data_IF_089670003234
#
_entry.id   IF_089670003234
#
_cell.length_a   1.000
_cell.length_b   1.000
_cell.length_c   1.000
_cell.angle_alpha   90.00
_cell.angle_beta   90.00
_cell.angle_gamma   90.00
#
_symmetry.space_group_name_H-M   'P 1'
#
loop_
_entity.id
_entity.type
_entity.pdbx_description
1 polymer ?
#
# COMPACT_ATOMS: atom_id res chain seq x y z
N UNK A 1 21.76 -3.68 11.08
CA UNK A 1 20.03 -4.17 11.20
C UNK A 1 19.79 -5.62 11.11
N UNK A 2 19.47 -5.57 9.74
CA UNK A 2 18.98 -7.45 9.87
C UNK A 2 19.54 -8.31 9.84
N UNK A 3 21.06 -8.42 10.48
CA UNK A 3 21.40 -9.29 10.91
C UNK A 3 21.76 -9.14 12.15
N UNK A 4 21.36 -8.03 13.21
CA UNK A 4 21.26 -8.05 14.64
C UNK A 4 19.67 -7.78 15.23
N UNK A 5 18.43 -7.07 15.05
CA UNK A 5 16.98 -7.56 15.40
C UNK A 5 16.49 -8.40 14.71
N UNK A 6 15.34 -8.66 14.95
CA UNK A 6 14.78 -9.59 14.78
C UNK A 6 13.28 -9.24 14.23
N UNK A 7 14.09 -8.36 12.69
CA UNK A 7 12.13 -7.84 12.16
C UNK A 7 11.61 -8.65 11.73
N UNK A 8 10.46 -8.49 12.02
CA UNK A 8 8.89 -9.45 11.87
C UNK A 8 8.81 -8.96 10.56
N UNK A 9 8.83 -8.29 10.20
CA UNK A 9 7.64 -7.69 8.61
C UNK A 9 9.02 -6.16 8.25
N UNK A 10 8.91 -6.27 6.76
CA UNK A 10 9.80 -4.84 6.35
C UNK A 10 8.49 -4.51 5.12
N UNK A 11 8.39 -3.28 4.99
CA UNK A 11 7.55 -2.38 4.23
C UNK A 11 8.94 -1.60 3.16
N UNK A 12 8.49 -1.72 1.85
CA UNK A 12 9.27 -0.98 1.06
C UNK A 12 8.16 0.43 0.30
N UNK A 13 8.79 1.58 0.21
CA UNK A 13 7.81 2.70 -0.33
C UNK A 13 8.52 3.39 -2.17
N UNK A 14 8.33 4.34 -1.86
CA UNK A 14 9.59 4.37 -3.32
C UNK A 14 10.56 4.42 -3.39
N UNK A 15 11.36 3.85 -4.16
CA UNK A 15 12.24 3.65 -4.58
C UNK A 15 12.87 4.10 -5.55
N UNK A 16 13.96 5.58 -5.67
CA UNK A 16 14.13 6.22 -6.46
C UNK A 16 14.66 6.04 -7.98
N UNK A 17 14.74 4.61 -8.08
CA UNK A 17 15.36 4.34 -9.78
C UNK A 17 15.71 2.88 -9.27
N UNK A 18 16.23 2.60 -10.43
CA UNK A 18 16.54 0.66 -10.79
C UNK A 18 17.88 0.53 -9.68
N UNK A 19 18.44 0.96 -9.31
CA UNK A 19 20.05 0.72 -8.69
C UNK A 19 19.30 0.67 -7.13
N UNK A 20 18.77 1.59 -6.67
CA UNK A 20 17.96 1.59 -4.83
C UNK A 20 17.02 0.12 -5.25
N UNK A 21 16.25 -0.08 -6.34
CA UNK A 21 15.48 -1.17 -6.35
C UNK A 21 16.43 -2.35 -6.20
N UNK A 22 17.24 -2.51 -6.73
CA UNK A 22 18.44 -3.80 -7.05
C UNK A 22 19.00 -3.99 -6.01
N UNK A 23 19.01 -3.00 -5.52
CA UNK A 23 20.39 -3.08 -3.91
C UNK A 23 18.91 -3.65 -2.95
N UNK A 24 17.97 -2.94 -2.69
CA UNK A 24 17.28 -3.68 -1.68
C UNK A 24 16.63 -5.02 -2.06
N UNK A 25 16.39 -5.08 -3.29
CA UNK A 25 15.70 -6.52 -3.36
C UNK A 25 16.96 -7.60 -3.18
N UNK A 26 18.48 -7.46 -3.25
CA UNK A 26 19.80 -8.13 -3.55
C UNK A 26 19.48 -8.27 -1.85
N UNK A 27 19.64 -7.08 -1.13
CA UNK A 27 19.57 -7.36 0.52
C UNK A 27 18.27 -8.01 0.98
N UNK A 28 17.65 -8.21 0.46
CA UNK A 28 16.02 -9.02 1.15
C UNK A 28 16.53 -10.63 0.71
N UNK A 29 17.01 -10.73 -0.59
CA UNK A 29 17.27 -12.01 -0.91
C UNK A 29 18.26 -13.01 -0.04
N UNK A 30 19.42 -11.98 0.44
CA UNK A 30 20.10 -12.47 1.38
C UNK A 30 19.63 -13.25 2.71
N UNK A 31 18.64 -11.74 3.08
CA UNK A 31 18.25 -11.75 4.67
C UNK A 31 16.66 -11.23 4.51
N UNK A 32 16.15 -12.73 4.10
CA UNK A 32 14.19 -12.63 3.83
C UNK A 32 13.55 -12.26 5.35
N UNK A 33 12.92 -11.24 5.02
CA UNK A 33 11.82 -11.06 6.40
C UNK A 33 10.78 -12.06 6.03
N UNK A 34 10.56 -12.51 7.37
CA UNK A 34 9.20 -13.15 7.23
C UNK A 34 7.96 -12.16 6.55
N UNK A 35 7.91 -11.22 6.50
CA UNK A 35 6.84 -10.19 6.23
C UNK A 35 7.43 -9.42 5.29
N UNK A 36 7.48 -9.12 3.64
CA UNK A 36 7.37 -8.37 2.62
C UNK A 36 6.65 -7.55 2.54
N UNK A 37 6.01 -6.09 2.50
CA UNK A 37 5.20 -5.53 1.98
C UNK A 37 5.78 -4.61 1.18
N UNK A 38 5.35 -4.42 -0.21
CA UNK A 38 5.91 -3.77 -1.63
C UNK A 38 4.78 -3.00 -2.05
N UNK A 39 4.86 -0.78 -1.72
CA UNK A 39 3.90 -0.43 -2.04
C UNK A 39 4.88 0.14 -2.99
N UNK A 40 4.48 0.01 -4.19
CA UNK A 40 5.25 -0.02 -5.35
C UNK A 40 4.19 1.93 -6.59
N UNK A 41 5.10 2.40 -5.55
CA UNK A 41 4.87 3.98 -5.62
C UNK A 41 5.37 4.47 -6.63
N UNK A 42 4.48 4.64 -7.68
CA UNK A 42 5.22 4.94 -9.00
C UNK A 42 4.69 6.13 -9.65
N UNK A 43 3.69 6.84 -8.82
CA UNK A 43 3.09 8.02 -9.48
C UNK A 43 2.85 8.77 -8.34
N UNK A 44 3.11 10.05 -7.79
CA UNK A 44 2.50 11.01 -7.26
C UNK A 44 0.70 11.87 -7.38
N UNK A 45 0.20 11.98 -6.35
CA UNK A 45 -0.73 12.56 -6.41
C UNK A 45 -1.50 13.18 -7.15
N UNK A 46 -0.17 14.06 -7.39
CA UNK A 46 -0.36 15.00 -8.38
C UNK A 46 -0.55 14.62 -10.05
N UNK A 47 0.09 13.43 -10.09
CA UNK A 47 -0.02 12.51 -11.84
C UNK A 47 1.21 12.70 -11.85
N UNK A 48 2.51 12.90 -11.62
CA UNK A 48 3.60 12.86 -11.92
C UNK A 48 3.98 11.62 -11.93
N UNK A 49 4.57 11.40 -13.01
CA UNK A 49 5.20 9.87 -12.96
C UNK A 49 6.72 9.71 -12.10
N UNK A 50 6.69 9.51 -10.64
CA UNK A 50 7.63 9.33 -10.01
C UNK A 50 9.27 8.27 -10.32
N UNK A 51 8.47 7.17 -11.22
CA UNK A 51 9.54 5.94 -11.22
C UNK A 51 9.77 5.64 -12.78
N UNK A 52 11.35 6.00 -13.53
CA UNK A 52 11.27 5.70 -14.98
C UNK A 52 10.98 4.48 -14.98
N UNK A 53 10.81 4.05 -16.08
CA UNK A 53 10.41 3.05 -17.00
C UNK A 53 11.40 1.97 -16.96
N UNK A 54 13.08 1.83 -16.40
CA UNK A 54 13.57 0.80 -16.00
C UNK A 54 13.53 0.61 -14.95
N UNK A 55 12.98 1.38 -13.63
CA UNK A 55 12.64 1.13 -12.74
C UNK A 55 11.84 0.49 -12.04
N UNK A 56 10.53 0.45 -13.07
CA UNK A 56 9.75 -0.59 -13.10
C UNK A 56 9.43 -1.72 -13.25
N UNK A 57 10.64 -1.86 -14.07
CA UNK A 57 10.94 -3.34 -15.22
C UNK A 57 11.87 -4.30 -13.83
N UNK A 58 12.87 -3.06 -13.30
CA UNK A 58 13.40 -4.03 -12.17
C UNK A 58 12.39 -4.45 -10.81
N UNK A 59 11.52 -3.42 -10.17
CA UNK A 59 10.39 -3.77 -9.24
C UNK A 59 9.85 -4.97 -9.78
N UNK A 60 9.33 -4.70 -11.12
CA UNK A 60 8.41 -6.03 -11.31
C UNK A 60 9.41 -7.27 -11.39
N UNK A 61 10.66 -7.27 -11.82
CA UNK A 61 11.58 -8.83 -11.81
C UNK A 61 12.32 -9.49 -10.74
N UNK A 62 12.35 -8.01 -10.19
CA UNK A 62 13.51 -8.59 -9.01
C UNK A 62 13.20 -8.35 -7.80
N UNK A 63 12.27 -7.57 -7.46
CA UNK A 63 11.50 -7.00 -5.82
C UNK A 63 9.84 -7.86 -5.55
N UNK A 64 9.25 -7.23 -6.65
CA UNK A 64 7.59 -8.14 -6.01
C UNK A 64 7.89 -9.42 -6.15
N UNK A 65 8.62 -10.34 -7.20
CA UNK A 65 8.41 -11.43 -6.61
C UNK A 65 8.66 -12.43 -5.25
N UNK A 66 9.84 -11.05 -4.43
CA UNK A 66 9.92 -11.53 -2.97
C UNK A 66 8.87 -11.00 -1.93
N UNK A 67 7.64 -10.17 -2.46
CA UNK A 67 6.72 -9.60 -1.92
C UNK A 67 5.64 -10.56 -1.01
N UNK A 68 5.16 -10.83 0.05
CA UNK A 68 4.38 -11.49 0.99
C UNK A 68 2.93 -10.39 0.43
N UNK A 69 2.98 -9.34 0.21
CA UNK A 69 2.01 -8.85 -0.41
C UNK A 69 2.43 -7.31 -1.12
N UNK A 70 2.22 -7.09 -2.19
CA UNK A 70 2.17 -5.98 -3.01
C UNK A 70 1.05 -4.79 -3.02
N UNK A 71 0.98 -3.73 -2.76
CA UNK A 71 -0.18 -2.38 -2.68
C UNK A 71 -0.33 -1.78 -3.74
N UNK A 72 -0.44 -2.13 -4.77
CA UNK A 72 -0.67 -1.00 -5.83
C UNK A 72 -2.30 -0.53 -5.88
N UNK A 73 -1.78 0.99 -6.69
CA UNK A 73 -3.71 1.73 -6.58
C UNK A 73 -3.59 1.33 -8.12
N UNK A 74 -5.05 1.47 -8.54
CA UNK A 74 -5.82 1.28 -9.98
C UNK A 74 -4.45 1.94 -10.96
N UNK A 75 -3.88 3.28 -11.03
CA UNK A 75 -2.91 3.47 -11.94
C UNK A 75 -1.85 2.76 -12.01
N UNK A 76 -1.07 2.81 -10.55
CA UNK A 76 -0.04 1.58 -10.31
C UNK A 76 -0.07 0.15 -11.00
N UNK A 77 -1.36 -0.37 -10.75
CA UNK A 77 -1.71 -1.46 -11.47
C UNK A 77 -1.66 -1.81 -12.97
N UNK A 78 -2.19 -0.78 -13.51
CA UNK A 78 -2.22 -0.68 -15.11
C UNK A 78 -0.72 -0.71 -15.50
N UNK A 79 0.01 0.47 -14.91
CA UNK A 79 1.65 0.74 -15.38
C UNK A 79 1.97 -1.05 -14.95
N UNK A 80 2.56 -1.38 -14.02
CA UNK A 80 2.70 -2.24 -13.44
C UNK A 80 2.82 -4.11 -14.51
N UNK A 81 1.64 -3.70 -15.33
CA UNK A 81 0.96 -5.00 -16.48
C UNK A 81 1.33 -4.31 -17.91
N UNK A 82 1.36 -3.37 -17.96
CA UNK A 82 1.54 -2.39 -19.53
C UNK A 82 0.05 -2.90 -20.07
N UNK A 83 -1.30 -2.44 -19.04
CA UNK A 83 -2.44 -2.11 -19.55
C UNK A 83 -2.98 -0.82 -19.36
N UNK A 84 -4.49 -0.87 -19.62
CA UNK A 84 -5.59 -0.13 -19.52
C UNK A 84 -5.74 -0.14 -17.68
N UNK A 85 -6.23 1.00 -16.81
CA UNK A 85 -6.74 1.15 -15.80
C UNK A 85 -8.27 0.29 -15.58
N UNK A 86 -8.12 -0.64 -14.66
CA UNK A 86 -9.70 -0.93 -14.08
C UNK A 86 -10.99 -0.18 -14.13
N UNK A 87 -11.73 -0.66 -14.72
CA UNK A 87 -13.38 0.41 -14.53
C UNK A 87 -13.89 -0.31 -13.75
N UNK A 88 -13.96 -1.60 -13.62
CA UNK A 88 -14.73 -2.25 -12.88
C UNK A 88 -14.28 -3.55 -11.57
N UNK A 89 -14.68 -4.05 -10.80
CA UNK A 89 -14.30 -4.86 -10.06
C UNK A 89 -13.69 -6.20 -10.67
N UNK A 90 -14.22 -6.47 -11.43
CA UNK A 90 -14.07 -7.98 -12.29
C UNK A 90 -12.65 -7.45 -12.89
N UNK A 91 -12.68 -6.48 -13.05
CA UNK A 91 -11.48 -5.91 -14.26
C UNK A 91 -10.28 -5.70 -13.20
N UNK A 92 -10.44 -5.51 -11.87
CA UNK A 92 -9.51 -4.94 -10.77
C UNK A 92 -8.95 -6.49 -10.25
N UNK A 93 -10.21 -7.63 -9.92
CA UNK A 93 -9.95 -8.89 -9.34
C UNK A 93 -8.95 -9.45 -10.98
N UNK A 94 -9.01 -8.91 -12.12
CA UNK A 94 -8.02 -10.04 -13.43
C UNK A 94 -7.11 -9.30 -13.58
N UNK A 95 -6.80 -7.91 -12.90
CA UNK A 95 -5.66 -7.35 -12.77
C UNK A 95 -4.55 -8.23 -11.52
N UNK A 96 -5.48 -7.79 -10.95
CA UNK A 96 -4.53 -8.55 -9.51
C UNK A 96 -4.30 -9.71 -9.58
N UNK A 97 -4.69 -11.44 -10.51
CA UNK A 97 -3.87 -12.29 -9.99
C UNK A 97 -3.06 -11.85 -11.40
N UNK A 98 -3.37 -10.98 -12.31
CA UNK A 98 -2.28 -10.72 -13.20
C UNK A 98 -1.01 -10.84 -12.92
N UNK A 99 -1.34 -9.45 -12.14
CA UNK A 99 0.03 -9.10 -10.96
C UNK A 99 0.72 -10.03 -9.92
N UNK A 100 -0.37 -10.86 -9.33
CA UNK A 100 -0.05 -12.29 -8.65
C UNK A 100 1.15 -13.26 -9.70
N UNK A 101 0.48 -13.48 -10.72
CA UNK A 101 1.17 -14.51 -11.53
C UNK A 101 2.45 -14.13 -11.62
N UNK A 102 2.75 -12.77 -11.43
CA UNK A 102 4.76 -12.37 -11.65
C UNK A 102 5.72 -13.19 -10.42
N UNK A 103 4.57 -13.30 -9.40
CA UNK A 103 5.57 -14.78 -8.46
C UNK A 103 5.37 -13.85 -6.97
N UNK A 104 4.42 -12.94 -6.44
CA UNK A 104 4.23 -12.46 -5.02
C UNK A 104 3.09 -13.11 -3.89
N UNK A 105 3.01 -13.36 -3.08
CA UNK A 105 2.19 -13.77 -2.79
C UNK A 105 0.83 -13.59 -2.23
N UNK A 106 0.16 -12.20 -2.38
CA UNK A 106 -1.01 -11.94 -2.61
C UNK A 106 -0.62 -10.46 -3.22
N UNK A 107 -1.88 -9.86 -3.51
CA UNK A 107 -1.97 -8.69 -4.33
C UNK A 107 -3.32 -8.17 -3.42
N UNK A 108 -3.17 -6.36 -2.79
CA UNK A 108 -3.97 -5.22 -2.60
C UNK A 108 -3.93 -4.22 -3.65
N UNK A 109 -5.44 -4.52 -4.47
CA UNK A 109 -5.72 -3.44 -5.34
C UNK A 109 -6.36 -2.27 -4.48
N UNK A 110 -5.51 -0.95 -4.04
CA UNK A 110 -6.43 0.07 -3.70
C UNK A 110 -7.31 1.05 -5.22
N UNK A 111 -8.47 0.62 -4.12
CA UNK A 111 -9.79 1.75 -4.93
C UNK A 111 -9.85 3.01 -4.50
N UNK A 112 -9.16 3.59 -3.77
CA UNK A 112 -9.54 5.21 -3.47
C UNK A 112 -9.46 6.46 -4.40
N UNK A 113 -9.17 5.52 -5.87
CA UNK A 113 -9.27 6.64 -7.20
C UNK A 113 -10.86 6.33 -7.85
N UNK A 114 -11.32 5.14 -7.58
CA UNK A 114 -12.29 4.66 -8.29
C UNK A 114 -13.48 5.50 -8.17
N UNK A 115 -14.35 5.83 -8.93
CA UNK A 115 -15.86 6.28 -8.74
C UNK A 115 -16.41 6.12 -7.37
N UNK A 116 -18.01 6.64 -7.11
CA UNK A 116 -18.68 6.68 -6.00
C UNK A 116 -18.77 6.76 -4.78
N UNK A 117 -19.32 6.33 -3.78
CA UNK A 117 -19.54 6.78 -2.63
C UNK A 117 -18.76 6.25 -1.89
N UNK A 118 -18.04 5.02 -2.38
CA UNK A 118 -17.28 3.51 -1.77
C UNK A 118 -15.69 3.87 -1.93
N UNK A 119 -14.97 3.74 -1.07
CA UNK A 119 -13.29 3.47 -1.17
C UNK A 119 -13.63 2.01 -0.73
N UNK A 120 -13.19 1.10 -2.23
CA UNK A 120 -13.15 -0.67 -2.05
C UNK A 120 -11.92 -1.12 -2.70
N UNK A 121 -11.06 -1.40 -1.94
CA UNK A 121 -9.97 -2.16 -2.16
C UNK A 121 -10.31 -3.55 -2.28
N UNK A 122 -9.68 -4.29 -3.23
CA UNK A 122 -9.47 -5.99 -3.77
C UNK A 122 -8.13 -6.72 -3.19
N UNK A 123 -8.58 -6.99 -2.43
CA UNK A 123 -7.03 -8.48 -1.97
C UNK A 123 -7.71 -9.61 -2.72
N UNK A 124 -6.40 -9.83 -3.57
CA UNK A 124 -6.75 -11.42 -4.18
C UNK A 124 -5.12 -12.24 -3.81
N UNK A 125 -5.52 -13.21 -3.07
CA UNK A 125 -4.23 -14.37 -2.41
C UNK A 125 -4.57 -15.69 -2.32
N UNK A 126 -3.86 -16.69 -1.94
CA UNK A 126 -4.00 -18.37 -1.79
C UNK A 126 -5.74 -18.55 -1.22
N UNK A 127 -5.75 -17.49 -0.53
CA UNK A 127 -7.33 -17.63 0.17
C UNK A 127 -8.93 -17.19 -0.85
N UNK A 128 -8.18 -17.00 -2.04
CA UNK A 128 -9.40 -16.09 -3.00
C UNK A 128 -8.92 -14.60 -2.93
N UNK A 129 -10.20 -14.53 -2.90
CA UNK A 129 -11.10 -13.00 -3.29
C UNK A 129 -11.42 -12.15 -2.20
N UNK A 130 -11.16 -11.34 -1.25
CA UNK A 130 -11.51 -10.70 -0.30
C UNK A 130 -11.79 -8.96 -0.53
N UNK A 131 -13.23 -8.34 -0.61
CA UNK A 131 -13.59 -6.68 -0.84
C UNK A 131 -13.50 -6.14 0.44
N UNK A 132 -13.02 -5.39 0.53
CA UNK A 132 -12.98 -4.54 2.05
C UNK A 132 -13.25 -3.13 1.50
N UNK A 133 -14.47 -2.46 2.62
CA UNK A 133 -15.04 -1.55 1.92
C UNK A 133 -15.31 -0.48 2.98
N UNK A 134 -14.88 1.05 2.32
CA UNK A 134 -15.51 2.34 3.74
C UNK A 134 -15.68 3.28 3.12
N UNK A 135 -17.26 4.23 3.24
CA UNK A 135 -17.44 4.97 3.02
C UNK A 135 -16.15 6.24 2.45
N UNK A 136 -16.50 7.04 1.45
CA UNK A 136 -15.31 7.77 1.27
C UNK A 136 -15.32 8.95 2.42
N UNK A 137 -14.48 9.72 2.48
CA UNK A 137 -14.37 10.51 3.50
C UNK A 137 -14.11 11.63 2.47
N UNK A 138 -14.61 13.06 2.26
CA UNK A 138 -14.31 14.06 1.58
C UNK A 138 -13.70 15.19 2.31
N UNK A 139 -12.67 14.94 1.87
CA UNK A 139 -11.71 16.16 2.57
C UNK A 139 -10.12 16.61 1.90
N UNK A 140 -9.52 17.68 1.63
CA UNK A 140 -8.77 17.86 0.88
C UNK A 140 -7.22 17.12 1.55
N UNK A 141 -7.11 16.62 2.92
CA UNK A 141 -6.17 16.27 3.66
C UNK A 141 -5.99 14.42 3.26
N UNK A 142 -5.62 14.22 1.93
CA UNK A 142 -4.88 12.81 1.66
C UNK A 142 -3.93 12.12 2.15
N UNK A 143 -2.58 12.92 1.90
CA UNK A 143 -1.47 13.27 1.73
C UNK A 143 -1.12 11.73 2.53
N UNK A 144 -0.32 11.15 2.14
CA UNK A 144 -0.15 9.79 2.75
C UNK A 144 -0.84 8.04 2.95
N UNK A 145 -1.55 8.62 2.61
CA UNK A 145 -2.62 7.28 2.94
C UNK A 145 -2.49 6.01 2.30
N UNK A 146 -1.79 5.87 1.16
CA UNK A 146 -1.19 4.61 0.72
C UNK A 146 -0.21 4.46 1.51
N UNK A 147 0.81 5.21 1.61
CA UNK A 147 1.98 4.75 2.70
C UNK A 147 1.83 4.35 3.81
N UNK A 148 0.71 5.04 4.93
CA UNK A 148 -0.02 4.69 6.07
C UNK A 148 -1.05 3.33 5.96
N UNK A 149 -1.57 3.24 4.27
CA UNK A 149 -2.04 1.82 5.13
C UNK A 149 -0.93 0.84 4.72
N UNK A 150 0.02 0.73 4.20
CA UNK A 150 0.63 -0.64 3.77
C UNK A 150 1.49 -0.02 4.93
N UNK A 151 2.13 0.85 5.87
CA UNK A 151 2.83 -0.05 6.91
C UNK A 151 1.94 -0.04 8.02
N UNK A 152 0.86 0.71 8.10
CA UNK A 152 -0.22 -0.23 9.08
C UNK A 152 -0.67 -1.73 9.15
N UNK A 153 -0.51 -2.42 7.81
CA UNK A 153 -0.42 -3.68 7.43
C UNK A 153 1.13 -4.13 7.85
N UNK A 154 1.67 -3.60 7.53
CA UNK A 154 3.43 -4.22 7.72
C UNK A 154 2.80 -4.20 9.15
N UNK A 155 3.30 -3.74 10.23
CA UNK A 155 2.81 -3.71 11.76
C UNK A 155 2.16 -4.55 11.85
N UNK A 156 0.75 -4.61 11.49
CA UNK A 156 -0.11 -6.48 11.89
C UNK A 156 0.52 -7.11 11.53
N UNK A 157 1.41 -7.82 10.27
CA UNK A 157 2.14 -8.36 10.26
C UNK A 157 2.97 -9.10 10.69
N UNK A 158 3.69 -8.00 11.02
CA UNK A 158 5.23 -8.12 12.46
C UNK A 158 4.33 -8.99 13.56
N UNK A 159 3.22 -8.62 14.17
CA UNK A 159 2.47 -8.97 15.19
C UNK A 159 1.84 -10.30 15.03
N UNK A 160 2.18 -10.91 13.75
CA UNK A 160 1.09 -12.23 13.25
C UNK A 160 -0.11 -12.20 13.35
N UNK A 161 -0.64 -10.91 13.01
CA UNK A 161 -1.93 -10.77 11.95
C UNK A 161 -2.28 -11.40 10.76
N UNK A 162 -3.27 -12.06 11.06
CA UNK A 162 -3.75 -12.82 9.67
C UNK A 162 -3.57 -11.72 8.43
N UNK A 163 -3.38 -11.64 6.95
CA UNK A 163 -3.42 -10.90 6.26
C UNK A 163 -4.34 -9.96 5.78
N UNK A 164 -5.70 -10.96 5.76
CA UNK A 164 -7.26 -10.30 5.88
C UNK A 164 -7.40 -9.58 6.74
N UNK A 165 -7.19 -9.87 7.76
CA UNK A 165 -7.52 -9.22 9.35
C UNK A 165 -6.43 -8.03 9.37
N UNK A 166 -5.27 -7.74 9.13
CA UNK A 166 -4.24 -7.00 9.00
C UNK A 166 -4.80 -5.66 7.90
N UNK A 167 -4.73 -6.48 6.57
CA UNK A 167 -5.81 -5.29 5.56
C UNK A 167 -6.83 -4.05 5.96
N UNK A 168 -8.06 -5.28 6.82
CA UNK A 168 -9.64 -4.83 7.39
C UNK A 168 -9.03 -3.38 7.95
N UNK A 169 -8.07 -3.93 9.42
CA UNK A 169 -7.88 -3.34 10.29
C UNK A 169 -7.26 -2.01 9.60
N UNK A 170 -5.78 -2.01 9.05
CA UNK A 170 -5.53 -1.23 8.61
C UNK A 170 -5.86 -0.05 7.82
N UNK A 171 -7.23 -0.71 7.17
CA UNK A 171 -7.86 0.61 6.23
C UNK A 171 -8.73 0.84 7.37
N UNK A 172 -9.24 0.35 8.16
CA UNK A 172 -9.99 1.39 9.16
C UNK A 172 -9.40 1.86 10.31
N UNK A 173 -7.95 2.24 10.23
CA UNK A 173 -6.84 3.03 11.17
C UNK A 173 -7.05 4.18 9.97
N UNK A 174 -6.63 3.98 8.48
CA UNK A 174 -6.56 5.39 7.47
C UNK A 174 -7.99 5.90 7.69
N UNK A 175 -9.13 5.39 7.44
CA UNK A 175 -10.58 5.87 7.35
C UNK A 175 -10.68 6.72 8.79
N UNK A 176 -10.29 6.35 9.47
CA UNK A 176 -10.58 7.10 10.61
C UNK A 176 -9.30 8.35 11.15
N UNK A 177 -8.13 8.39 10.27
CA UNK A 177 -7.13 9.31 10.21
C UNK A 177 -7.58 10.48 9.00
N UNK A 178 -8.59 9.76 8.34
CA UNK A 178 -9.48 10.95 6.80
C UNK A 178 -10.71 11.71 7.47
N UNK A 179 -10.98 10.90 8.32
CA UNK A 179 -12.52 11.59 9.40
C UNK A 179 -11.82 12.75 10.25
N UNK A 180 -10.75 12.51 11.10
CA UNK A 180 -10.22 13.32 12.51
C UNK A 180 -9.18 14.19 11.56
N UNK A 181 -8.61 13.95 9.99
CA UNK A 181 -7.75 14.90 9.60
C UNK A 181 -8.67 16.07 8.77
N UNK A 182 -9.55 16.11 8.61
CA UNK A 182 -10.49 17.41 8.22
C UNK A 182 -10.10 18.62 8.48
N UNK A 183 -9.93 18.77 9.88
CA UNK A 183 -9.96 20.10 10.97
C UNK A 183 -8.55 19.94 11.24
N UNK A 184 -7.61 19.24 10.79
CA UNK A 184 -6.02 19.97 11.16
C UNK A 184 -5.71 20.96 10.35
N UNK A 185 -6.21 21.77 9.27
CA UNK A 185 -5.61 23.05 8.78
C UNK A 185 -4.03 23.07 8.76
N UNK A 186 -3.37 21.74 8.25
CA UNK A 186 -1.94 22.08 8.61
C UNK A 186 -1.41 22.05 6.60
N UNK A 187 -1.00 23.77 6.96
CA UNK A 187 -0.40 23.80 5.39
C UNK A 187 -1.53 24.19 5.05
N UNK A 188 -1.01 24.76 3.30
CA UNK A 188 -1.77 25.39 2.30
C UNK A 188 -1.99 24.37 1.04
N UNK A 189 -1.87 23.37 1.40
CA UNK A 189 -1.71 22.39 0.47
C UNK A 189 -2.52 20.95 0.64
N UNK A 190 -2.80 19.53 -0.17
CA UNK A 190 -2.71 18.59 0.50
C UNK A 190 -2.22 18.30 1.64
N UNK A 191 -2.99 18.37 2.85
CA UNK A 191 -2.44 18.17 4.19
C UNK A 191 -2.69 16.21 4.67
N UNK A 192 -1.31 15.97 5.61
CA UNK A 192 -1.50 14.42 6.12
C UNK A 192 -2.70 14.03 6.74
N UNK A 193 -3.44 12.89 6.85
CA UNK A 193 -4.16 11.95 7.34
C UNK A 193 -3.61 12.06 9.28
N UNK A 194 -4.73 12.71 10.00
CA UNK A 194 -4.55 12.56 11.30
C UNK A 194 -3.94 10.89 12.01
N UNK A 195 -2.79 10.76 12.33
CA UNK A 195 -2.29 9.54 13.10
C UNK A 195 -2.00 9.47 14.29
N UNK A 196 -2.71 10.57 14.38
CA UNK A 196 -2.67 10.74 16.32
C UNK A 196 -3.86 10.45 16.85
N UNK A 197 -5.05 10.59 15.96
CA UNK A 197 -6.27 10.35 16.28
C UNK A 197 -6.67 10.05 17.50
N UNK A 198 -6.38 8.68 17.67
CA UNK A 198 -6.51 7.37 18.98
C UNK A 198 -5.86 8.11 19.77
N UNK A 199 -4.66 8.91 19.79
CA UNK A 199 -4.17 9.56 21.24
C UNK A 199 -4.59 10.96 21.62
N UNK A 200 -5.60 11.63 20.87
CA UNK A 200 -6.11 12.86 20.96
C UNK A 200 -7.40 12.14 22.02
N UNK A 201 -7.45 11.14 21.24
CA UNK A 201 -9.47 10.59 22.17
C UNK A 201 -9.04 10.39 23.87
N UNK A 202 -8.00 9.75 23.88
CA UNK A 202 -7.43 9.77 25.11
C UNK A 202 -7.42 10.64 26.41
N UNK A 203 -7.42 11.91 25.84
CA UNK A 203 -7.01 13.22 26.38
C UNK A 203 -5.48 13.64 27.06
N UNK A 204 -5.06 14.75 27.42
CA UNK A 204 -3.80 14.27 28.14
C UNK A 204 -3.60 13.70 29.40
N UNK A 205 -2.55 12.63 29.55
CA UNK A 205 -2.36 12.19 30.82
C UNK A 205 -2.26 12.88 31.94
N UNK A 206 -3.21 12.50 32.66
CA UNK A 206 -3.78 13.73 34.28
C UNK A 206 -2.41 14.06 34.81
#
# INVERSE_FOLDING_TARGET
>A
MLSDLAVGAIKTGMLANAQIVQTVATALRVAPPRHLVVDPVMVATSGDILLAPQAVYVLKNDLIPLATLITPNLPEAAILLGRKQATSEAEIVAQAEALRAIGCGAVLIKGGHGAGNDAVDILVGVSGVERFVRPRVATPHSHGTGCTLSAAITALLSQGVALPEAVDRAKAYVWEGLRHGRGLGIGKGKGPIDHLFAVRRMGPPA
#
